data_IF_039073224871
#
_entry.id   IF_039073224871
#
_cell.length_a   1.000
_cell.length_b   1.000
_cell.length_c   1.000
_cell.angle_alpha   90.00
_cell.angle_beta   90.00
_cell.angle_gamma   90.00
#
_symmetry.space_group_name_H-M   'P 1'
#
loop_
_entity.id
_entity.type
_entity.pdbx_description
1 polymer ?
#
# COMPACT_ATOMS: atom_id res chain seq x y z
N UNK A 1 -80.05 53.76 12.38
CA UNK A 1 -80.06 52.60 13.14
C UNK A 1 -78.65 51.91 12.50
N UNK A 2 -77.31 52.27 13.44
CA UNK A 2 -76.33 51.70 13.56
C UNK A 2 -76.29 50.12 13.96
N UNK A 3 -75.49 49.22 12.95
CA UNK A 3 -75.02 48.04 13.58
C UNK A 3 -74.28 47.92 14.19
N UNK A 4 -74.31 47.85 15.60
CA UNK A 4 -72.86 47.58 16.32
C UNK A 4 -72.12 46.09 15.41
N UNK A 5 -71.48 46.03 14.98
CA UNK A 5 -70.90 44.51 15.12
C UNK A 5 -70.07 44.41 15.93
N UNK A 6 -70.86 43.05 16.30
CA UNK A 6 -70.17 42.10 17.85
C UNK A 6 -68.94 42.01 17.44
N UNK A 7 -68.05 42.25 18.63
CA UNK A 7 -66.66 41.81 18.60
C UNK A 7 -66.50 40.47 19.08
N UNK A 8 -66.21 39.54 18.07
CA UNK A 8 -65.96 38.01 18.65
C UNK A 8 -64.59 38.11 19.46
N UNK A 9 -64.60 38.09 21.13
CA UNK A 9 -63.72 38.29 21.99
C UNK A 9 -62.91 37.00 21.62
N UNK A 10 -63.74 35.92 21.59
CA UNK A 10 -63.04 34.13 21.71
C UNK A 10 -61.88 34.00 20.32
N UNK A 11 -61.88 35.32 18.98
CA UNK A 11 -61.13 35.32 17.92
C UNK A 11 -59.70 35.89 19.14
N UNK A 12 -60.29 37.29 18.90
CA UNK A 12 -59.22 37.69 19.83
C UNK A 12 -57.98 37.42 20.78
N UNK A 13 -58.47 36.61 21.93
CA UNK A 13 -58.21 36.07 22.83
C UNK A 13 -57.08 34.63 22.22
N UNK A 14 -57.30 33.92 20.82
CA UNK A 14 -56.61 32.78 20.30
C UNK A 14 -55.95 33.65 19.76
N UNK A 15 -55.48 34.84 18.99
CA UNK A 15 -54.93 35.30 18.14
C UNK A 15 -53.80 36.10 19.26
N UNK A 16 -54.20 36.37 20.59
CA UNK A 16 -53.42 37.17 21.34
C UNK A 16 -52.49 35.68 21.79
N UNK A 17 -52.67 34.72 22.78
CA UNK A 17 -51.74 33.75 22.82
C UNK A 17 -51.24 33.17 21.97
N UNK A 18 -51.58 32.56 20.55
CA UNK A 18 -50.79 32.81 19.57
C UNK A 18 -49.40 33.80 19.45
N UNK A 19 -49.69 35.03 19.72
CA UNK A 19 -48.19 36.00 19.38
C UNK A 19 -47.79 35.84 21.17
N UNK A 20 -48.37 35.85 21.81
CA UNK A 20 -47.47 35.29 23.28
C UNK A 20 -46.04 34.17 22.91
N UNK A 21 -46.87 32.88 22.41
CA UNK A 21 -46.36 31.90 22.38
C UNK A 21 -45.47 32.01 21.05
N UNK A 22 -45.59 33.11 20.21
CA UNK A 22 -44.46 33.51 19.12
C UNK A 22 -43.55 33.85 19.20
N UNK A 23 -43.45 34.72 20.14
CA UNK A 23 -42.51 35.93 20.94
C UNK A 23 -42.14 35.52 22.09
N UNK A 24 -42.23 34.55 22.97
CA UNK A 24 -41.81 33.57 23.60
C UNK A 24 -40.37 32.70 22.98
N UNK A 25 -41.23 31.90 21.88
CA UNK A 25 -40.18 31.29 21.27
C UNK A 25 -39.13 32.10 20.40
N UNK A 26 -38.99 33.06 20.25
CA UNK A 26 -37.92 34.20 19.47
C UNK A 26 -37.17 34.08 20.53
N UNK A 27 -37.38 34.31 22.25
CA UNK A 27 -36.57 34.57 23.33
C UNK A 27 -35.67 33.46 23.52
N UNK A 28 -36.25 32.16 23.37
CA UNK A 28 -35.92 30.89 24.31
C UNK A 28 -34.88 30.58 23.27
N UNK A 29 -34.22 30.82 21.79
CA UNK A 29 -33.18 29.74 21.38
C UNK A 29 -32.32 30.42 20.53
N UNK A 30 -32.30 31.92 19.87
CA UNK A 30 -31.57 32.50 19.19
C UNK A 30 -30.12 32.97 20.01
N UNK A 31 -29.39 31.71 19.75
CA UNK A 31 -27.68 32.43 19.70
C UNK A 31 -27.43 33.55 19.25
N UNK A 32 -26.93 34.26 20.21
CA UNK A 32 -26.68 35.85 19.60
C UNK A 32 -24.77 35.77 19.69
N UNK A 33 -24.58 36.30 18.33
CA UNK A 33 -23.06 35.95 18.64
C UNK A 33 -22.18 37.04 19.16
N UNK A 34 -22.65 38.06 20.12
CA UNK A 34 -22.36 39.00 20.61
C UNK A 34 -22.71 38.59 22.22
N UNK A 35 -21.51 38.60 23.04
CA UNK A 35 -21.96 39.53 24.45
C UNK A 35 -22.59 40.25 24.84
N UNK A 36 -23.50 40.48 25.63
CA UNK A 36 -23.74 41.40 26.47
C UNK A 36 -22.83 41.97 27.67
N UNK A 37 -21.84 43.01 26.72
CA UNK A 37 -20.78 43.87 27.85
C UNK A 37 -21.71 44.95 28.62
N UNK A 38 -23.49 45.30 28.98
CA UNK A 38 -23.22 45.99 30.00
C UNK A 38 -23.87 45.96 31.46
N UNK A 39 -23.67 44.26 31.73
CA UNK A 39 -24.23 43.98 32.59
C UNK A 39 -23.65 42.49 33.56
N UNK A 40 -23.45 42.67 34.66
CA UNK A 40 -24.31 43.41 35.27
C UNK A 40 -23.54 44.83 35.48
N UNK A 41 -24.84 46.10 36.04
CA UNK A 41 -24.17 47.11 36.47
C UNK A 41 -23.20 47.24 37.80
N UNK A 42 -22.35 48.02 38.45
CA UNK A 42 -21.79 48.10 39.10
C UNK A 42 -22.58 47.83 40.54
N UNK A 43 -23.84 48.59 40.69
CA UNK A 43 -24.75 48.67 41.66
C UNK A 43 -25.11 47.29 41.89
N UNK A 44 -25.29 46.35 41.06
CA UNK A 44 -25.90 45.17 41.27
C UNK A 44 -26.18 44.28 42.24
N UNK A 45 -26.76 42.94 42.96
CA UNK A 45 -26.34 42.11 43.53
C UNK A 45 -25.46 41.12 43.41
N UNK A 46 -24.39 40.94 44.61
CA UNK A 46 -23.36 39.79 44.21
C UNK A 46 -23.80 38.35 43.74
N UNK A 47 -24.90 38.51 44.39
CA UNK A 47 -25.87 37.16 43.60
C UNK A 47 -26.05 37.11 42.37
N UNK A 48 -26.23 38.39 41.52
CA UNK A 48 -26.70 38.72 40.33
C UNK A 48 -25.74 38.19 39.84
N UNK A 49 -23.99 38.55 40.10
CA UNK A 49 -22.97 38.25 39.47
C UNK A 49 -22.79 37.01 39.59
N UNK A 50 -22.87 36.04 40.42
CA UNK A 50 -22.71 34.23 40.21
C UNK A 50 -23.41 33.94 39.79
N UNK A 51 -24.63 34.68 39.24
CA UNK A 51 -25.71 33.59 38.26
C UNK A 51 -24.89 33.97 36.25
N UNK A 52 -24.71 35.22 36.79
CA UNK A 52 -23.96 35.71 35.15
C UNK A 52 -22.55 35.23 35.35
N UNK A 53 -21.51 35.17 35.92
CA UNK A 53 -20.62 34.02 35.87
C UNK A 53 -21.01 32.75 35.40
N UNK A 54 -22.13 32.02 35.83
CA UNK A 54 -22.14 30.68 35.98
C UNK A 54 -22.94 30.63 34.46
N UNK A 55 -23.44 31.61 34.04
CA UNK A 55 -24.31 31.78 32.44
C UNK A 55 -22.85 32.09 31.76
N UNK A 56 -21.58 32.72 32.08
CA UNK A 56 -20.63 33.12 30.80
C UNK A 56 -19.64 31.80 31.08
N UNK A 57 -19.70 30.45 32.09
CA UNK A 57 -18.97 29.81 31.96
C UNK A 57 -19.38 28.60 31.17
N UNK A 58 -21.14 28.46 31.63
CA UNK A 58 -21.81 27.10 30.58
C UNK A 58 -21.99 27.96 29.39
N UNK A 59 -21.81 29.07 28.86
CA UNK A 59 -21.39 29.76 27.34
C UNK A 59 -20.13 29.38 26.39
N UNK A 60 -18.95 29.51 27.30
CA UNK A 60 -18.06 29.11 27.25
C UNK A 60 -18.04 27.76 26.98
N UNK A 61 -18.30 26.81 28.12
CA UNK A 61 -18.21 25.80 27.39
C UNK A 61 -18.58 24.99 26.57
N UNK A 62 -20.01 25.54 26.01
CA UNK A 62 -20.91 25.19 25.24
C UNK A 62 -20.21 25.43 24.11
N UNK A 63 -19.53 26.79 23.19
CA UNK A 63 -18.94 27.29 22.60
C UNK A 63 -17.32 26.46 21.89
N UNK A 64 -16.61 26.29 23.70
CA UNK A 64 -15.52 25.75 22.69
C UNK A 64 -15.29 24.38 23.03
N UNK A 65 -16.65 23.53 23.23
CA UNK A 65 -16.60 22.06 23.47
C UNK A 65 -17.34 21.59 21.80
N UNK A 66 -17.19 22.72 20.56
CA UNK A 66 -17.30 22.26 19.87
C UNK A 66 -15.94 21.66 18.97
N UNK A 67 -14.61 21.95 19.78
CA UNK A 67 -13.42 22.19 19.26
C UNK A 67 -12.49 21.16 19.98
N UNK A 68 -12.52 22.16 21.49
CA UNK A 68 -11.81 21.19 22.45
C UNK A 68 -13.02 20.40 23.15
N UNK A 69 -12.47 19.24 24.18
CA UNK A 69 -13.33 18.83 24.99
C UNK A 69 -13.44 19.44 26.41
N UNK A 70 -14.39 19.73 26.80
CA UNK A 70 -14.72 20.11 27.66
C UNK A 70 -16.08 19.67 29.24
N UNK A 71 -15.65 18.72 30.06
CA UNK A 71 -16.60 18.24 30.16
C UNK A 71 -17.54 18.74 31.05
N UNK A 72 -18.81 18.83 30.46
CA UNK A 72 -19.75 19.07 31.42
C UNK A 72 -20.10 19.24 32.81
N UNK A 73 -20.49 20.05 33.76
CA UNK A 73 -19.89 20.10 35.29
C UNK A 73 -20.61 18.73 36.05
N UNK A 74 -19.76 18.36 36.39
CA UNK A 74 -20.01 17.38 37.94
C UNK A 74 -19.30 17.96 38.88
N UNK A 75 -19.50 16.79 39.64
CA UNK A 75 -18.59 17.26 41.24
C UNK A 75 -17.35 17.25 41.21
N UNK A 76 -17.19 16.18 40.22
CA UNK A 76 -15.45 15.72 39.94
C UNK A 76 -15.09 16.02 38.43
N UNK A 77 -13.94 16.96 38.08
CA UNK A 77 -13.39 16.66 36.95
C UNK A 77 -12.63 15.13 36.73
N UNK A 78 -13.19 14.58 36.45
CA UNK A 78 -11.96 13.23 35.80
C UNK A 78 -10.87 13.68 35.40
N UNK A 79 -9.62 13.95 35.78
CA UNK A 79 -8.82 14.55 35.54
C UNK A 79 -7.85 13.98 34.31
N UNK A 80 -8.25 12.93 33.34
CA UNK A 80 -7.74 12.22 32.51
C UNK A 80 -7.92 13.10 31.17
N UNK A 81 -8.73 13.46 30.90
CA UNK A 81 -9.25 13.64 29.65
C UNK A 81 -9.88 15.45 29.15
N UNK A 82 -9.77 16.31 30.03
CA UNK A 82 -10.34 17.80 30.30
C UNK A 82 -8.98 18.23 29.18
N UNK A 83 -9.63 19.50 28.39
CA UNK A 83 -8.54 20.44 27.57
C UNK A 83 -7.94 19.52 26.29
N UNK A 84 -8.92 18.05 25.72
CA UNK A 84 -8.12 17.66 24.79
C UNK A 84 -8.85 18.14 23.00
N UNK A 85 -8.36 19.06 22.26
CA UNK A 85 -8.87 18.87 21.00
C UNK A 85 -9.74 17.74 20.52
N UNK A 86 -10.52 18.10 20.18
CA UNK A 86 -11.12 16.66 19.35
C UNK A 86 -10.83 17.04 17.60
N UNK A 87 -11.01 18.24 17.38
CA UNK A 87 -10.42 18.64 16.32
C UNK A 87 -9.62 20.17 16.42
N UNK A 88 -9.26 20.69 15.40
CA UNK A 88 -9.00 21.87 15.08
C UNK A 88 -9.04 22.18 13.91
N UNK A 89 -10.15 23.19 13.91
CA UNK A 89 -10.97 23.90 12.73
C UNK A 89 -10.70 25.38 12.48
N UNK A 90 -9.54 25.17 11.26
CA UNK A 90 -9.15 25.94 10.76
C UNK A 90 -10.13 27.17 10.24
N UNK A 91 -9.88 28.46 10.52
CA UNK A 91 -10.22 29.47 9.35
C UNK A 91 -10.11 29.83 8.20
N UNK A 92 -10.38 30.55 7.23
CA UNK A 92 -10.05 31.01 6.09
C UNK A 92 -8.72 30.71 5.65
N UNK A 93 -7.99 30.48 4.67
CA UNK A 93 -6.80 30.06 4.70
C UNK A 93 -6.32 31.94 4.28
N UNK A 94 -5.14 32.12 5.17
CA UNK A 94 -4.26 33.23 5.19
C UNK A 94 -3.25 33.14 4.13
N UNK A 95 -3.75 34.58 2.98
CA UNK A 95 -2.76 34.56 2.47
C UNK A 95 -1.11 35.10 2.80
N UNK A 96 -1.13 36.01 3.44
CA UNK A 96 0.38 36.50 3.50
C UNK A 96 0.63 35.68 4.56
N UNK A 97 2.11 35.76 4.62
CA UNK A 97 2.87 35.10 5.94
C UNK A 97 2.38 36.43 6.83
N UNK A 98 2.22 35.63 8.22
CA UNK A 98 1.97 36.78 9.36
C UNK A 98 3.53 37.24 9.91
N UNK A 99 3.67 38.79 10.33
CA UNK A 99 4.61 38.70 10.79
C UNK A 99 5.22 37.84 11.95
N UNK A 100 6.22 37.82 11.99
CA UNK A 100 6.62 36.29 13.32
C UNK A 100 7.32 37.48 14.11
N UNK A 101 7.04 37.16 15.66
CA UNK A 101 7.97 38.02 16.71
C UNK A 101 8.82 36.95 17.27
N UNK A 102 9.94 37.57 17.51
CA UNK A 102 10.91 36.67 17.97
C UNK A 102 10.53 35.36 19.26
N UNK A 103 11.37 33.96 19.16
CA UNK A 103 10.53 32.61 19.90
C UNK A 103 9.41 32.67 19.83
N UNK A 104 9.12 32.59 18.45
CA UNK A 104 7.48 32.40 18.08
C UNK A 104 7.15 31.69 16.80
N UNK A 105 6.53 30.35 16.37
CA UNK A 105 6.09 29.86 15.54
C UNK A 105 4.98 30.01 14.93
N UNK A 106 4.35 29.66 13.99
CA UNK A 106 3.07 29.71 13.26
C UNK A 106 2.29 28.72 12.49
N UNK A 107 1.56 27.99 13.07
CA UNK A 107 0.78 26.97 12.22
C UNK A 107 -0.49 27.52 11.86
N UNK A 108 -0.77 27.50 10.30
CA UNK A 108 -1.78 27.74 10.09
C UNK A 108 -2.17 27.36 8.31
N UNK A 109 -3.39 27.38 7.83
CA UNK A 109 -3.68 26.95 6.25
C UNK A 109 -3.76 27.94 5.70
N UNK A 110 -2.78 27.76 4.58
CA UNK A 110 -2.93 28.67 3.06
C UNK A 110 -3.45 28.03 2.15
N UNK A 111 -3.94 28.69 1.04
CA UNK A 111 -4.03 28.34 -0.54
C UNK A 111 -2.59 28.28 -0.91
N UNK A 112 -2.58 26.70 -1.47
CA UNK A 112 -1.57 26.20 -2.03
C UNK A 112 -2.10 25.53 -3.24
N UNK A 113 -1.71 26.28 -4.77
CA UNK A 113 -2.26 25.92 -5.94
C UNK A 113 -4.50 25.55 -5.68
N UNK A 114 -4.90 26.66 -4.99
CA UNK A 114 -6.12 26.96 -5.06
C UNK A 114 -6.37 25.78 -3.70
N UNK A 115 -5.82 25.10 -3.06
CA UNK A 115 -5.80 23.59 -1.89
C UNK A 115 -5.49 24.67 -0.95
N UNK A 116 -6.44 24.46 0.37
CA UNK A 116 -6.14 24.50 1.94
C UNK A 116 -4.91 23.56 2.35
N UNK A 117 -3.74 23.93 2.71
CA UNK A 117 -2.71 23.24 3.26
C UNK A 117 -2.22 23.78 4.41
N UNK A 118 -1.85 22.92 5.13
CA UNK A 118 -1.44 23.43 6.84
C UNK A 118 0.31 23.86 6.34
N UNK A 119 0.32 24.68 6.95
CA UNK A 119 1.86 25.46 6.72
C UNK A 119 2.19 25.76 7.58
N UNK A 120 3.74 26.09 8.34
CA UNK A 120 4.59 26.16 9.43
C UNK A 120 4.99 27.29 8.73
N UNK A 121 5.80 28.12 9.86
CA UNK A 121 6.67 29.75 9.80
C UNK A 121 7.12 29.71 11.31
N UNK A 122 8.80 29.24 11.52
CA UNK A 122 9.61 29.74 11.82
C UNK A 122 9.65 31.55 12.28
N UNK A 123 10.99 31.35 13.40
CA UNK A 123 10.97 32.76 13.91
C UNK A 123 11.79 33.93 12.62
N UNK A 124 12.04 32.88 11.82
CA UNK A 124 13.07 34.16 11.22
C UNK A 124 12.25 33.86 9.53
N UNK A 125 10.62 33.78 9.63
CA UNK A 125 10.30 33.89 8.71
C UNK A 125 9.99 32.63 7.15
N UNK A 126 11.16 31.44 7.63
CA UNK A 126 11.03 30.55 7.09
C UNK A 126 9.62 29.35 6.78
N UNK A 127 8.69 29.40 5.84
CA UNK A 127 7.41 28.80 5.71
C UNK A 127 7.96 27.52 5.17
N UNK A 128 7.11 26.47 5.68
CA UNK A 128 7.43 25.27 5.11
C UNK A 128 5.50 25.11 5.15
N UNK A 129 5.54 24.29 3.84
CA UNK A 129 4.11 23.64 3.62
C UNK A 129 4.47 22.15 4.04
N UNK A 130 3.45 22.21 4.96
CA UNK A 130 3.37 20.31 6.00
C UNK A 130 2.80 19.14 5.16
N UNK A 131 1.51 20.02 4.42
CA UNK A 131 0.54 18.89 3.27
C UNK A 131 0.16 19.27 1.86
N UNK A 132 0.24 18.23 1.08
CA UNK A 132 -0.27 18.62 -0.18
C UNK A 132 -0.68 17.98 -0.62
N UNK A 133 -2.25 18.63 -0.91
CA UNK A 133 -3.73 17.97 -1.31
C UNK A 133 -4.18 16.68 -0.73
N UNK A 134 -3.59 16.50 0.34
CA UNK A 134 -3.78 15.53 1.59
C UNK A 134 -3.11 14.22 0.83
N UNK A 135 -2.29 14.35 -0.26
CA UNK A 135 -0.75 13.45 -0.72
C UNK A 135 0.75 13.72 -0.85
N UNK A 136 1.29 13.37 0.24
CA UNK A 136 2.36 13.38 0.40
C UNK A 136 3.48 13.86 -1.11
N UNK A 137 3.49 13.39 -1.91
CA UNK A 137 4.34 13.72 -2.68
C UNK A 137 3.28 13.48 -4.35
N UNK A 138 4.30 14.43 -5.28
CA UNK A 138 3.91 13.90 -6.68
C UNK A 138 4.27 13.43 -7.47
N UNK A 139 3.79 12.52 -8.59
CA UNK A 139 4.06 11.26 -9.11
C UNK A 139 5.29 11.60 -9.50
N UNK A 140 6.56 10.86 -9.85
CA UNK A 140 7.84 10.97 -9.90
C UNK A 140 8.59 12.18 -9.02
N UNK A 141 8.34 12.67 -8.09
CA UNK A 141 8.80 12.91 -6.85
C UNK A 141 9.32 11.80 -5.83
N UNK A 142 10.67 12.22 -5.37
CA UNK A 142 10.97 11.01 -4.18
C UNK A 142 11.11 12.23 -3.06
N UNK A 143 10.69 10.29 -1.93
CA UNK A 143 10.66 11.05 -0.75
C UNK A 143 12.21 11.24 -0.76
N UNK A 144 13.04 12.16 0.12
CA UNK A 144 14.51 12.05 0.49
C UNK A 144 14.49 12.32 1.74
N UNK A 145 15.41 11.73 2.11
CA UNK A 145 16.18 11.93 3.56
C UNK A 145 17.84 12.42 3.80
N UNK A 146 17.86 13.84 4.45
CA UNK A 146 18.81 14.20 4.40
C UNK A 146 19.65 13.75 5.39
N UNK A 147 20.93 13.68 5.15
CA UNK A 147 22.13 13.43 6.28
C UNK A 147 21.52 14.16 7.74
N UNK A 148 22.38 13.36 8.84
CA UNK A 148 22.55 14.63 10.02
C UNK A 148 23.27 15.18 9.87
N UNK A 149 24.32 15.87 8.97
CA UNK A 149 25.08 16.69 8.95
C UNK A 149 24.31 17.68 8.05
N UNK A 150 23.65 17.39 7.54
CA UNK A 150 22.78 18.27 6.47
C UNK A 150 23.42 18.75 5.27
N UNK A 151 24.16 17.89 4.80
CA UNK A 151 25.10 18.12 3.98
C UNK A 151 24.93 17.41 2.79
N UNK A 152 24.01 16.22 2.63
CA UNK A 152 23.64 15.30 1.73
C UNK A 152 22.29 14.91 2.02
N UNK A 153 21.72 14.66 0.61
CA UNK A 153 19.97 14.16 0.45
C UNK A 153 20.13 12.61 -0.16
N UNK A 154 19.31 11.58 0.32
CA UNK A 154 19.28 10.08 -0.24
C UNK A 154 17.99 10.24 -0.69
N UNK A 155 17.92 9.68 -1.93
CA UNK A 155 16.03 9.55 -2.53
C UNK A 155 15.68 8.50 -2.18
N UNK A 156 14.48 8.13 -1.70
CA UNK A 156 14.63 7.16 -1.19
C UNK A 156 13.25 5.86 -1.38
N UNK A 157 12.32 6.74 -2.15
CA UNK A 157 10.81 6.12 -2.83
C UNK A 157 10.26 6.97 -3.49
N UNK A 158 9.77 6.41 -5.18
CA UNK A 158 8.75 7.58 -5.70
C UNK A 158 7.49 6.61 -6.11
N UNK A 159 6.16 7.07 -6.40
CA UNK A 159 5.43 6.86 -7.34
C UNK A 159 6.00 7.14 -8.59
N UNK A 160 5.41 6.08 -9.34
CA UNK A 160 6.03 5.93 -11.13
C UNK A 160 4.12 7.08 -11.58
N UNK A 161 4.57 7.09 -13.29
CA UNK A 161 3.33 7.84 -13.42
C UNK A 161 2.31 6.90 -13.36
N UNK A 162 2.03 5.20 -13.05
CA UNK A 162 1.29 4.53 -12.68
C UNK A 162 0.96 4.03 -11.36
N UNK A 163 1.55 5.20 -10.46
CA UNK A 163 1.04 4.99 -9.23
C UNK A 163 1.84 3.59 -8.41
N UNK A 164 2.60 3.11 -9.00
CA UNK A 164 3.37 2.55 -8.48
C UNK A 164 4.96 2.88 -7.68
N UNK A 165 5.01 2.18 -6.72
CA UNK A 165 6.50 2.50 -6.43
C UNK A 165 7.25 1.99 -6.78
N UNK A 166 9.03 2.89 -6.76
CA UNK A 166 9.75 2.91 -7.72
C UNK A 166 10.72 3.31 -6.74
N UNK A 167 12.47 2.34 -6.83
CA UNK A 167 13.65 3.29 -5.87
C UNK A 167 13.78 3.99 -7.24
N UNK A 168 15.22 4.88 -6.67
CA UNK A 168 16.28 5.37 -7.48
C UNK A 168 16.59 4.48 -8.89
N UNK A 169 17.05 5.22 -9.65
CA UNK A 169 18.19 4.71 -10.44
C UNK A 169 19.70 3.93 -10.02
N UNK A 170 20.18 2.82 -10.44
CA UNK A 170 21.04 2.59 -9.37
C UNK A 170 20.83 2.54 -8.07
N UNK A 171 19.65 2.19 -7.09
CA UNK A 171 19.44 1.57 -6.03
C UNK A 171 19.66 0.04 -6.22
N UNK A 172 20.66 0.06 -5.42
CA UNK A 172 21.50 -1.41 -5.04
C UNK A 172 20.07 -2.33 -4.09
N UNK A 173 19.67 -3.27 -4.77
CA UNK A 173 18.92 -4.11 -3.65
C UNK A 173 20.09 -5.26 -3.55
N UNK A 174 19.61 -5.24 -2.02
CA UNK A 174 21.71 -5.86 -1.99
C UNK A 174 21.15 -7.39 -1.97
N UNK A 175 21.65 -8.10 -2.99
CA UNK A 175 21.77 -9.26 -3.43
C UNK A 175 22.38 -9.95 -2.41
N UNK A 176 21.39 -10.54 -1.36
CA UNK A 176 22.27 -12.01 -0.28
C UNK A 176 23.28 -12.28 0.33
N UNK A 177 24.41 -10.93 -0.20
CA UNK A 177 25.93 -11.17 0.60
C UNK A 177 26.54 -10.94 1.83
N UNK A 178 25.83 -10.24 2.80
CA UNK A 178 25.99 -9.75 3.62
C UNK A 178 25.61 -9.89 5.21
N UNK A 179 26.38 -10.06 6.08
CA UNK A 179 26.21 -10.48 7.02
C UNK A 179 25.77 -9.27 8.21
N UNK A 180 24.99 -9.69 9.19
CA UNK A 180 24.18 -8.68 9.99
C UNK A 180 24.47 -8.33 11.32
N UNK A 181 24.16 -6.72 10.63
CA UNK A 181 24.01 -5.93 11.66
C UNK A 181 23.69 -4.33 11.00
N UNK A 182 22.78 -4.14 10.64
CA UNK A 182 22.03 -2.63 10.59
C UNK A 182 21.05 -2.57 9.05
N UNK A 183 20.55 -1.23 9.37
CA UNK A 183 18.66 -1.31 9.04
C UNK A 183 18.50 -1.92 7.38
N UNK A 184 17.81 -2.83 7.47
CA UNK A 184 17.40 -3.44 5.96
C UNK A 184 16.60 -2.65 5.01
N UNK A 185 16.84 -2.38 3.41
CA UNK A 185 16.42 -2.22 2.53
C UNK A 185 15.34 -3.08 2.36
N UNK A 186 14.42 -2.48 1.91
CA UNK A 186 12.93 -3.27 1.53
C UNK A 186 13.40 -3.85 -0.47
N UNK A 187 13.60 -5.34 -0.04
CA UNK A 187 13.19 -6.37 -1.29
C UNK A 187 12.49 -6.30 -1.74
N UNK A 188 11.99 -5.76 -2.73
CA UNK A 188 10.86 -6.15 -3.33
C UNK A 188 10.71 -7.22 -3.81
N UNK A 189 10.97 -8.20 -3.21
CA UNK A 189 10.02 -10.03 -3.47
C UNK A 189 9.31 -10.28 -4.64
N UNK A 190 9.02 -9.34 -5.59
CA UNK A 190 7.87 -9.65 -6.69
C UNK A 190 8.56 -10.65 -7.11
N UNK A 191 7.94 -11.86 -6.48
CA UNK A 191 7.70 -13.22 -7.05
C UNK A 191 8.44 -13.65 -8.26
N UNK A 192 9.72 -13.68 -8.35
CA UNK A 192 10.37 -14.70 -9.01
C UNK A 192 10.16 -16.00 -8.24
N UNK A 193 9.22 -16.74 -8.92
CA UNK A 193 9.08 -18.01 -7.81
C UNK A 193 10.10 -18.91 -7.66
N UNK A 194 10.89 -18.86 -6.02
CA UNK A 194 11.60 -19.92 -5.80
C UNK A 194 11.11 -21.45 -6.27
N UNK A 195 11.80 -22.22 -7.35
CA UNK A 195 11.31 -23.46 -7.84
C UNK A 195 11.76 -23.42 -9.46
N UNK A 196 12.54 -22.54 -9.77
CA UNK A 196 12.75 -22.81 -11.69
C UNK A 196 13.59 -22.34 -12.61
N UNK A 197 14.86 -21.30 -11.90
CA UNK A 197 15.58 -20.42 -12.83
C UNK A 197 16.67 -20.58 -12.52
N UNK A 198 17.32 -22.20 -13.22
CA UNK A 198 18.23 -22.41 -13.63
C UNK A 198 18.50 -21.51 -14.56
N UNK A 199 19.70 -20.52 -14.67
CA UNK A 199 20.02 -19.47 -15.45
C UNK A 199 20.94 -20.16 -16.54
N UNK A 200 20.45 -20.65 -17.35
CA UNK A 200 21.12 -20.84 -18.25
C UNK A 200 22.14 -19.29 -19.25
N UNK A 201 23.23 -19.55 -18.95
CA UNK A 201 23.79 -18.84 -20.10
C UNK A 201 24.03 -18.57 -21.54
N UNK A 202 24.13 -17.66 -22.07
CA UNK A 202 23.91 -17.31 -23.32
C UNK A 202 24.28 -18.09 -24.48
N UNK A 203 25.30 -19.55 -23.94
CA UNK A 203 25.66 -20.76 -24.58
C UNK A 203 24.87 -22.05 -24.40
N UNK A 204 23.53 -21.78 -23.38
CA UNK A 204 22.50 -22.51 -23.11
C UNK A 204 22.76 -23.45 -21.43
N UNK A 205 24.52 -23.05 -21.15
CA UNK A 205 24.88 -24.18 -20.19
C UNK A 205 24.44 -23.58 -18.96
N UNK A 206 24.06 -24.01 -17.68
CA UNK A 206 24.24 -23.52 -15.91
C UNK A 206 25.13 -24.05 -15.48
N UNK A 207 25.92 -22.66 -14.94
CA UNK A 207 26.69 -22.98 -13.91
C UNK A 207 26.71 -23.20 -12.44
N UNK A 208 27.86 -23.77 -11.50
CA UNK A 208 28.03 -24.06 -10.11
C UNK A 208 27.38 -25.39 -9.93
N UNK A 209 27.00 -26.05 -10.75
CA UNK A 209 26.69 -27.72 -10.85
C UNK A 209 27.89 -28.09 -9.67
N UNK A 210 27.65 -28.92 -8.75
CA UNK A 210 28.63 -29.83 -8.03
C UNK A 210 28.24 -31.30 -8.51
N UNK A 211 29.78 -31.15 -9.73
CA UNK A 211 30.21 -32.61 -10.33
C UNK A 211 31.27 -33.38 -9.60
N UNK A 212 31.07 -34.59 -8.94
CA UNK A 212 31.89 -34.96 -8.41
C UNK A 212 33.22 -33.46 -7.26
N UNK A 213 32.55 -32.86 -6.37
CA UNK A 213 33.48 -32.01 -5.77
C UNK A 213 34.42 -30.78 -6.33
N UNK A 214 33.76 -30.76 -8.12
CA UNK A 214 34.23 -29.86 -8.82
C UNK A 214 32.54 -28.56 -9.73
N UNK A 215 33.18 -27.40 -9.20
CA UNK A 215 32.12 -26.42 -9.71
C UNK A 215 31.98 -26.78 -11.10
N UNK A 216 31.46 -27.22 -11.89
CA UNK A 216 31.15 -27.27 -13.38
C UNK A 216 30.10 -27.09 -14.15
N UNK A 217 30.52 -26.56 -15.07
CA UNK A 217 29.10 -25.90 -16.23
C UNK A 217 28.70 -27.23 -16.97
N UNK A 218 27.21 -27.08 -16.90
CA UNK A 218 26.34 -28.17 -17.08
C UNK A 218 25.67 -27.66 -18.82
N UNK A 219 25.22 -28.54 -19.28
CA UNK A 219 24.87 -27.97 -20.66
C UNK A 219 23.53 -29.07 -20.73
N UNK A 220 22.25 -28.58 -21.23
CA UNK A 220 21.37 -29.13 -21.34
C UNK A 220 20.78 -29.06 -23.09
N UNK A 221 21.15 -30.37 -24.23
CA UNK A 221 19.96 -30.38 -24.99
C UNK A 221 18.99 -31.14 -24.96
N UNK A 222 17.89 -30.88 -25.99
CA UNK A 222 16.85 -31.58 -25.87
C UNK A 222 16.40 -32.29 -27.33
N UNK A 223 16.15 -33.32 -27.47
CA UNK A 223 16.05 -33.70 -28.93
C UNK A 223 14.53 -34.27 -28.61
N UNK A 224 13.64 -34.06 -29.44
CA UNK A 224 12.27 -34.39 -29.82
C UNK A 224 12.47 -34.73 -31.54
N UNK A 225 11.33 -35.35 -31.32
CA UNK A 225 10.87 -36.07 -32.20
C UNK A 225 9.33 -37.06 -32.40
N UNK A 226 8.94 -38.13 -33.11
CA UNK A 226 7.74 -38.88 -32.75
C UNK A 226 8.61 -40.56 -32.92
N UNK A 227 8.17 -40.94 -32.17
CA UNK A 227 8.47 -42.62 -31.95
C UNK A 227 7.77 -43.12 -33.40
N UNK A 228 8.42 -43.00 -34.19
CA UNK A 228 7.95 -43.79 -35.54
C UNK A 228 8.80 -45.33 -36.07
N UNK A 229 8.61 -46.20 -34.41
CA UNK A 229 9.31 -47.46 -34.92
C UNK A 229 8.87 -48.48 -34.50
N UNK A 230 8.36 -49.36 -35.06
CA UNK A 230 7.90 -50.73 -34.72
C UNK A 230 8.42 -51.45 -33.19
N UNK A 231 8.25 -52.55 -33.14
CA UNK A 231 8.61 -53.39 -31.90
C UNK A 231 9.63 -53.97 -32.12
N UNK A 232 10.25 -53.70 -33.71
CA UNK A 232 11.97 -54.56 -34.17
C UNK A 232 12.35 -53.47 -34.35
N UNK A 233 12.31 -51.73 -34.50
CA UNK A 233 12.73 -51.60 -35.00
C UNK A 233 13.24 -50.63 -34.14
N UNK A 234 14.24 -49.37 -34.13
CA UNK A 234 15.00 -48.40 -33.14
C UNK A 234 15.01 -47.30 -33.73
N UNK A 235 14.34 -46.46 -33.01
CA UNK A 235 14.69 -45.05 -33.39
C UNK A 235 16.18 -44.16 -32.68
N UNK A 236 16.60 -44.34 -33.97
CA UNK A 236 17.96 -43.39 -33.78
C UNK A 236 18.52 -42.35 -33.95
N UNK A 237 18.73 -41.22 -33.47
CA UNK A 237 19.08 -39.69 -33.12
C UNK A 237 20.29 -39.46 -33.07
N UNK A 238 21.07 -39.20 -33.91
CA UNK A 238 22.89 -38.46 -33.69
C UNK A 238 23.09 -37.32 -33.22
N UNK A 239 23.88 -37.49 -32.27
CA UNK A 239 24.28 -36.74 -31.26
C UNK A 239 25.88 -36.17 -31.29
N UNK A 240 26.11 -35.03 -31.96
CA UNK A 240 27.43 -34.56 -32.25
C UNK A 240 27.97 -33.60 -30.86
N UNK A 241 29.21 -33.63 -30.36
CA UNK A 241 29.22 -32.38 -30.00
C UNK A 241 28.92 -32.45 -28.12
N UNK A 242 28.90 -33.62 -28.15
CA UNK A 242 28.39 -33.76 -26.41
C UNK A 242 29.53 -35.00 -26.05
N UNK A 243 29.96 -34.74 -24.97
CA UNK A 243 31.26 -35.08 -24.60
C UNK A 243 30.36 -35.84 -23.43
N UNK A 244 30.67 -36.36 -22.12
CA UNK A 244 30.68 -36.72 -21.03
C UNK A 244 29.00 -36.57 -20.21
N UNK A 245 28.50 -37.62 -20.80
CA UNK A 245 26.65 -37.27 -20.64
C UNK A 245 26.62 -37.61 -19.09
N UNK A 246 26.01 -36.67 -18.03
CA UNK A 246 25.68 -36.56 -16.72
C UNK A 246 24.49 -37.98 -16.67
N UNK A 247 23.15 -36.84 -17.19
CA UNK A 247 22.50 -37.22 -16.92
C UNK A 247 21.25 -37.21 -18.38
N UNK A 248 20.18 -38.27 -18.71
CA UNK A 248 19.27 -38.57 -19.69
C UNK A 248 17.98 -38.84 -18.83
N UNK A 249 17.07 -38.00 -19.26
CA UNK A 249 15.33 -38.26 -19.33
C UNK A 249 14.61 -38.14 -20.57
N UNK A 250 14.25 -39.21 -20.74
CA UNK A 250 13.32 -39.50 -21.55
C UNK A 250 11.53 -39.45 -21.08
N UNK A 251 11.14 -38.72 -22.22
CA UNK A 251 9.50 -37.99 -21.58
C UNK A 251 8.76 -38.43 -22.69
N UNK A 252 7.95 -39.28 -22.64
CA UNK A 252 6.89 -39.83 -23.98
C UNK A 252 5.45 -39.42 -23.49
N UNK A 253 5.04 -38.17 -24.77
CA UNK A 253 3.46 -37.67 -24.38
C UNK A 253 2.55 -38.56 -25.03
N UNK A 254 1.54 -38.83 -24.47
CA UNK A 254 0.44 -39.34 -24.94
C UNK A 254 -0.37 -38.13 -25.48
N UNK A 255 -0.86 -38.07 -26.89
CA UNK A 255 -1.41 -37.21 -27.30
C UNK A 255 -2.80 -36.32 -26.87
N UNK A 256 -3.91 -37.05 -25.90
CA UNK A 256 -4.86 -37.14 -25.58
C UNK A 256 -5.08 -36.32 -23.99
N UNK A 257 -3.65 -36.79 -22.98
CA UNK A 257 -3.68 -36.55 -21.64
C UNK A 257 -2.25 -35.89 -21.14
N UNK A 258 -1.59 -35.09 -20.69
CA UNK A 258 -0.22 -35.18 -20.07
C UNK A 258 -0.20 -36.36 -18.51
N UNK A 259 -0.30 -37.21 -19.26
CA UNK A 259 0.65 -38.39 -19.05
C UNK A 259 2.12 -38.16 -19.15
N UNK A 260 3.19 -37.72 -18.07
CA UNK A 260 4.51 -37.75 -18.33
C UNK A 260 4.76 -39.09 -17.93
N UNK A 261 5.46 -39.95 -18.43
CA UNK A 261 6.15 -41.00 -17.79
C UNK A 261 7.39 -40.50 -17.82
N UNK A 262 7.70 -40.54 -16.51
CA UNK A 262 9.13 -40.50 -16.45
C UNK A 262 10.25 -41.46 -16.44
N UNK A 263 10.73 -42.28 -17.39
CA UNK A 263 11.49 -43.18 -17.71
C UNK A 263 12.98 -43.17 -17.09
N UNK A 264 13.27 -42.99 -15.52
CA UNK A 264 14.58 -42.84 -14.56
C UNK A 264 14.79 -44.43 -14.21
N UNK A 265 13.72 -44.91 -14.83
CA UNK A 265 14.30 -46.49 -14.52
C UNK A 265 13.31 -47.50 -15.27
N UNK A 266 13.97 -48.74 -15.88
CA UNK A 266 13.13 -49.56 -16.63
C UNK A 266 11.62 -50.43 -16.12
N UNK A 267 10.85 -49.52 -16.98
CA UNK A 267 9.39 -49.45 -16.68
C UNK A 267 9.00 -51.01 -16.15
N UNK A 268 8.81 -51.89 -15.20
CA UNK A 268 7.90 -52.78 -14.81
C UNK A 268 6.28 -52.56 -15.14
N UNK A 269 5.72 -52.32 -15.86
CA UNK A 269 4.22 -52.12 -15.87
C UNK A 269 3.65 -53.66 -16.48
N UNK A 270 2.19 -54.11 -15.56
CA UNK A 270 2.35 -55.11 -15.93
C UNK A 270 1.51 -55.59 -17.27
N UNK A 271 2.11 -54.75 -18.24
CA UNK A 271 1.77 -55.53 -19.99
C UNK A 271 3.47 -55.37 -20.19
N UNK A 272 3.86 -56.16 -20.42
CA UNK A 272 5.99 -56.41 -20.90
C UNK A 272 6.23 -55.38 -21.88
N UNK A 273 6.45 -54.18 -21.85
CA UNK A 273 6.83 -53.51 -23.24
C UNK A 273 7.74 -52.59 -22.52
N UNK A 274 9.50 -52.89 -21.66
CA UNK A 274 10.27 -52.17 -21.63
C UNK A 274 10.87 -51.33 -22.86
N UNK A 275 10.44 -49.83 -22.83
CA UNK A 275 11.28 -49.30 -23.83
C UNK A 275 12.76 -49.08 -23.29
N UNK A 276 13.46 -49.10 -23.92
CA UNK A 276 15.21 -49.01 -23.72
C UNK A 276 15.78 -47.62 -24.22
N UNK A 277 15.93 -47.06 -23.72
CA UNK A 277 16.82 -45.56 -24.07
C UNK A 277 18.22 -46.12 -23.99
N UNK A 278 19.48 -46.62 -25.02
CA UNK A 278 20.81 -46.63 -24.75
C UNK A 278 21.39 -45.29 -25.60
N UNK A 279 22.11 -44.91 -24.74
CA UNK A 279 22.85 -43.62 -25.42
C UNK A 279 24.19 -43.94 -25.31
N UNK A 280 25.00 -43.37 -25.89
CA UNK A 280 26.37 -43.77 -26.71
C UNK A 280 27.05 -42.79 -26.61
N UNK A 281 28.60 -42.35 -27.45
CA UNK A 281 29.30 -41.34 -27.53
C UNK A 281 28.72 -40.36 -29.15
N UNK A 282 27.71 -40.76 -29.59
CA UNK A 282 27.54 -40.29 -30.84
C UNK A 282 25.66 -40.29 -30.99
N UNK A 283 25.46 -41.30 -30.70
CA UNK A 283 23.44 -41.85 -30.39
C UNK A 283 23.11 -41.85 -29.59
N UNK A 284 21.67 -41.25 -29.23
CA UNK A 284 20.63 -41.76 -28.35
C UNK A 284 19.42 -42.77 -28.78
N UNK A 285 19.63 -44.04 -28.82
CA UNK A 285 19.14 -45.16 -29.35
C UNK A 285 18.16 -45.50 -28.63
N UNK A 286 16.45 -45.32 -28.59
CA UNK A 286 15.45 -45.50 -28.30
C UNK A 286 15.02 -47.18 -29.02
N UNK A 287 15.23 -48.53 -28.19
CA UNK A 287 14.57 -49.51 -28.34
C UNK A 287 13.17 -49.74 -27.95
N UNK A 288 12.84 -50.83 -28.68
CA UNK A 288 11.81 -51.84 -28.45
C UNK A 288 10.32 -51.14 -28.15
N UNK A 289 10.17 -49.76 -29.44
CA UNK A 289 9.17 -48.72 -28.91
C UNK A 289 7.23 -49.15 -28.69
N UNK A 290 7.53 -50.24 -29.01
CA UNK A 290 6.52 -51.30 -28.79
C UNK A 290 5.18 -50.54 -29.74
N UNK A 291 3.85 -51.62 -30.12
CA UNK A 291 2.67 -50.71 -30.65
C UNK A 291 2.01 -49.66 -29.78
N UNK A 292 2.15 -49.68 -28.37
CA UNK A 292 1.27 -48.69 -27.02
C UNK A 292 2.00 -47.32 -27.32
N UNK A 293 2.93 -47.26 -27.62
CA UNK A 293 3.25 -45.83 -27.59
C UNK A 293 4.11 -45.68 -29.18
N UNK A 294 4.12 -46.49 -30.04
CA UNK A 294 4.50 -45.90 -31.38
C UNK A 294 3.51 -44.55 -32.01
N UNK A 295 3.77 -43.79 -32.48
CA UNK A 295 3.43 -42.52 -33.51
C UNK A 295 3.41 -41.80 -31.83
N UNK A 296 3.34 -41.97 -30.41
CA UNK A 296 3.76 -40.68 -29.27
C UNK A 296 5.28 -39.92 -29.97
N UNK A 297 4.30 -38.56 -29.72
CA UNK A 297 6.13 -37.62 -29.64
C UNK A 297 6.67 -37.86 -28.01
N UNK A 298 8.45 -37.71 -28.81
CA UNK A 298 9.20 -37.80 -27.34
C UNK A 298 10.26 -36.42 -27.15
N UNK A 299 10.70 -36.36 -25.97
CA UNK A 299 11.48 -35.57 -25.72
C UNK A 299 12.73 -36.22 -24.76
N UNK A 300 13.91 -36.10 -25.31
CA UNK A 300 15.03 -36.60 -24.26
C UNK A 300 15.62 -35.61 -23.86
N UNK A 301 16.11 -34.92 -22.54
CA UNK A 301 16.91 -34.33 -22.00
C UNK A 301 17.89 -34.92 -21.51
N UNK A 302 19.53 -34.38 -22.42
CA UNK A 302 20.73 -34.96 -22.27
C UNK A 302 21.47 -33.74 -21.36
N UNK A 303 21.74 -33.69 -20.19
CA UNK A 303 22.70 -33.39 -19.48
C UNK A 303 24.07 -33.93 -19.77
N UNK A 304 25.40 -32.95 -19.99
CA UNK A 304 26.51 -32.95 -20.39
C UNK A 304 27.12 -31.68 -19.97
N UNK A 305 28.72 -32.34 -20.01
CA UNK A 305 29.51 -31.44 -19.96
C UNK A 305 30.77 -31.28 -21.38
N UNK A 306 30.74 -30.29 -21.88
CA UNK A 306 31.64 -29.90 -22.49
C UNK A 306 33.50 -30.26 -22.31
#
# INVERSE_FOLDING_TARGET
MEKIKKVNWGLIAVVSICLLIWVGVIYATTFSFTYDIVTPAGSDSPAEADDRMREIKAAVQERMNVCMYWPLTGTEVSDADAGEFRFCLFHAPIAATPTVAADHGHIRVKDVGSKAEFTWTDEDENELVLTSKGNNLANNTYLTATDNAGTGSVNLIKANTSDSATLPDGAVLDAATQTADGDRTIVDLNYAKTGDTVQHDSEGGFSNVDVDSVKTKVYTKYLTGTLDADSSTSVVHGITGIDNIFSVTVLVFEDTTFTSYLVSEAFQGTSSTSVTVVVDATNVVIRNVGSLIQGNKFRVKIDYIL
#
